data_IF_493561982553
#
_entry.id   IF_493561982553
#
_cell.length_a   1.000
_cell.length_b   1.000
_cell.length_c   1.000
_cell.angle_alpha   90.00
_cell.angle_beta   90.00
_cell.angle_gamma   90.00
#
_symmetry.space_group_name_H-M   'P 1'
#
loop_
_entity.id
_entity.type
_entity.pdbx_description
1 polymer ?
#
# COMPACT_ATOMS: atom_id res chain seq x y z
N UNK A 1 35.96 40.64 23.63
CA UNK A 1 36.07 39.25 23.91
C UNK A 1 34.76 39.17 25.05
N UNK A 2 34.91 39.81 26.57
CA UNK A 2 34.08 39.15 27.39
C UNK A 2 32.54 40.50 26.94
N UNK A 3 31.98 41.17 26.31
CA UNK A 3 30.69 41.53 25.86
C UNK A 3 29.95 40.35 24.74
N UNK A 4 31.06 39.97 24.37
CA UNK A 4 30.27 38.93 23.17
C UNK A 4 29.76 37.71 23.67
N UNK A 5 30.22 37.11 24.21
CA UNK A 5 30.41 36.26 25.80
C UNK A 5 28.65 36.52 26.50
N UNK A 6 28.36 37.48 27.02
CA UNK A 6 27.39 37.66 28.03
C UNK A 6 25.83 38.03 27.11
N UNK A 7 26.61 38.55 25.89
CA UNK A 7 25.42 38.58 24.24
C UNK A 7 24.88 37.26 24.23
N UNK A 8 25.68 36.09 24.05
CA UNK A 8 25.60 35.43 23.68
C UNK A 8 24.57 34.37 24.70
N UNK A 9 25.15 34.74 26.18
CA UNK A 9 24.36 34.16 27.22
C UNK A 9 23.01 35.07 27.47
N UNK A 10 22.80 35.65 27.09
CA UNK A 10 21.59 36.25 27.11
C UNK A 10 20.64 36.24 26.05
N UNK A 11 20.83 36.28 24.75
CA UNK A 11 19.80 35.72 23.75
C UNK A 11 19.23 34.96 23.73
N UNK A 12 17.53 34.37 24.44
CA UNK A 12 16.77 33.88 24.04
C UNK A 12 16.28 33.19 22.76
N UNK A 13 16.80 34.09 21.79
CA UNK A 13 16.44 32.94 20.40
C UNK A 13 17.15 32.28 19.77
N UNK A 14 18.89 32.47 20.18
CA UNK A 14 19.91 31.37 20.30
C UNK A 14 19.66 30.47 20.89
N UNK A 15 18.70 30.24 22.19
CA UNK A 15 18.41 28.98 23.76
C UNK A 15 17.05 28.17 22.34
N UNK A 16 16.52 29.07 21.96
CA UNK A 16 15.02 28.52 21.42
C UNK A 16 15.36 27.50 20.17
N UNK A 17 16.57 28.14 19.38
CA UNK A 17 17.31 27.15 18.66
C UNK A 17 18.14 26.16 18.48
N UNK A 18 18.51 26.08 19.47
CA UNK A 18 18.73 24.52 20.35
C UNK A 18 17.91 24.07 20.52
N UNK A 19 17.12 23.78 21.15
CA UNK A 19 15.51 23.36 21.96
C UNK A 19 15.11 22.87 20.53
N UNK A 20 14.72 23.78 19.34
CA UNK A 20 14.40 23.11 18.45
C UNK A 20 15.48 22.04 17.57
N UNK A 21 16.76 22.50 17.68
CA UNK A 21 17.53 21.06 16.93
C UNK A 21 17.73 19.71 17.71
N UNK A 22 17.13 19.99 19.24
CA UNK A 22 17.03 19.05 19.83
C UNK A 22 15.77 18.10 19.50
N UNK A 23 14.99 19.08 19.73
CA UNK A 23 13.26 18.06 19.92
C UNK A 23 12.91 17.69 17.76
N UNK A 24 12.96 18.85 17.46
CA UNK A 24 12.40 19.56 15.99
C UNK A 24 12.50 18.06 15.23
N UNK A 25 13.97 17.51 14.70
CA UNK A 25 13.98 16.28 14.47
C UNK A 25 13.56 15.14 14.76
N UNK A 26 13.01 14.77 15.82
CA UNK A 26 12.07 13.89 16.57
C UNK A 26 9.92 14.23 15.95
N UNK A 27 10.33 15.31 16.24
CA UNK A 27 8.81 15.61 15.93
C UNK A 27 8.86 15.90 14.26
N UNK A 28 10.01 15.93 13.64
CA UNK A 28 9.12 15.66 11.91
C UNK A 28 9.19 14.02 11.62
N UNK A 29 9.88 13.72 12.27
CA UNK A 29 9.76 12.21 12.34
C UNK A 29 8.46 11.53 12.92
N UNK A 30 7.97 12.11 13.68
CA UNK A 30 6.75 11.67 14.20
C UNK A 30 5.68 11.86 13.39
N UNK A 31 5.57 13.55 12.85
CA UNK A 31 4.76 13.76 11.74
C UNK A 31 4.85 12.72 10.06
N UNK A 32 6.17 12.37 10.05
CA UNK A 32 5.99 11.45 8.66
C UNK A 32 6.03 10.28 9.20
N UNK A 33 5.51 9.63 10.49
CA UNK A 33 5.13 8.18 10.77
C UNK A 33 3.69 8.30 10.66
N UNK A 34 3.11 9.28 10.99
CA UNK A 34 1.43 9.36 10.69
C UNK A 34 1.26 9.64 9.56
N UNK A 35 1.88 9.99 8.66
CA UNK A 35 1.69 10.32 7.05
C UNK A 35 2.19 9.10 6.53
N UNK A 36 3.01 8.08 7.03
CA UNK A 36 3.36 6.83 6.29
C UNK A 36 1.89 5.92 6.67
N UNK A 37 1.55 5.87 8.04
CA UNK A 37 0.37 4.97 8.24
C UNK A 37 -0.68 5.45 7.17
N UNK A 38 -0.95 6.85 7.30
CA UNK A 38 -2.06 7.00 6.51
C UNK A 38 -1.74 6.24 4.74
N UNK A 39 -0.65 6.25 4.32
CA UNK A 39 -0.25 5.58 3.10
C UNK A 39 -0.42 4.55 2.91
N UNK A 40 -0.10 3.50 4.10
CA UNK A 40 -0.50 1.72 4.11
C UNK A 40 -1.96 1.73 4.09
N UNK A 41 -3.13 2.66 5.07
CA UNK A 41 -4.54 2.60 5.12
C UNK A 41 -4.69 2.87 3.48
N UNK A 42 -4.24 3.50 2.46
CA UNK A 42 -4.32 4.40 1.28
C UNK A 42 -4.49 2.97 0.61
N UNK A 43 -2.99 2.06 0.59
CA UNK A 43 -2.53 1.09 0.10
C UNK A 43 -3.35 0.05 0.38
N UNK A 44 -4.02 -0.69 1.63
CA UNK A 44 -4.42 -1.92 1.96
C UNK A 44 -5.93 -1.51 1.37
N UNK A 45 -6.31 -0.34 1.12
CA UNK A 45 -8.10 -0.08 0.50
C UNK A 45 -7.90 0.28 -0.84
N UNK A 46 -7.21 0.28 -1.42
CA UNK A 46 -6.52 0.17 -3.13
C UNK A 46 -6.08 -1.55 -3.44
N UNK A 47 -5.86 -2.14 -2.48
CA UNK A 47 -5.98 -3.67 -2.79
C UNK A 47 -7.22 -4.21 -2.82
N UNK A 48 -7.81 -4.02 -1.09
CA UNK A 48 -9.48 -4.67 -1.33
C UNK A 48 -9.95 -4.52 -2.32
N UNK A 49 -10.15 -3.30 -2.80
CA UNK A 49 -10.65 -2.30 -4.09
C UNK A 49 -10.57 -3.29 -5.17
N UNK A 50 -9.17 -3.15 -5.71
CA UNK A 50 -8.79 -3.88 -6.86
C UNK A 50 -9.55 -5.55 -6.73
N UNK A 51 -9.15 -6.44 -5.30
CA UNK A 51 -9.76 -7.37 -5.67
C UNK A 51 -11.08 -7.50 -5.19
N UNK A 52 -12.39 -6.72 -5.39
CA UNK A 52 -13.45 -6.32 -6.00
C UNK A 52 -13.80 -6.33 -6.96
N UNK A 53 -12.99 -5.62 -8.11
CA UNK A 53 -12.70 -5.25 -9.11
C UNK A 53 -12.33 -5.90 -10.30
N UNK A 54 -11.21 -6.70 -10.11
CA UNK A 54 -10.97 -8.42 -10.50
C UNK A 54 -11.87 -9.66 -10.30
N UNK A 55 -12.69 -9.91 -9.25
CA UNK A 55 -13.66 -10.76 -9.02
C UNK A 55 -14.69 -9.98 -9.51
N UNK A 56 -15.25 -9.25 -9.51
CA UNK A 56 -16.71 -8.42 -10.89
C UNK A 56 -16.43 -8.80 -12.12
N UNK A 57 -14.86 -8.57 -12.69
CA UNK A 57 -14.40 -8.78 -13.76
C UNK A 57 -14.44 -10.43 -13.99
N UNK A 58 -13.99 -11.27 -13.55
CA UNK A 58 -14.03 -12.66 -13.68
C UNK A 58 -15.23 -13.55 -13.74
N UNK A 59 -15.92 -12.65 -12.84
CA UNK A 59 -17.50 -12.87 -12.68
C UNK A 59 -18.33 -13.05 -13.98
N UNK A 60 -18.51 -11.57 -14.35
CA UNK A 60 -18.62 -10.94 -15.87
C UNK A 60 -18.28 -11.95 -16.95
N UNK A 61 -17.23 -12.20 -17.21
CA UNK A 61 -16.45 -12.68 -18.50
C UNK A 61 -16.53 -13.99 -17.74
N UNK A 62 -17.15 -14.58 -17.15
CA UNK A 62 -17.59 -16.01 -16.75
C UNK A 62 -19.08 -16.24 -17.57
N UNK A 63 -19.66 -15.44 -16.87
CA UNK A 63 -21.43 -15.14 -17.27
C UNK A 63 -21.43 -15.01 -18.63
N UNK A 64 -20.69 -14.22 -19.44
CA UNK A 64 -20.54 -13.81 -20.89
C UNK A 64 -20.45 -15.04 -21.78
N UNK A 65 -20.01 -16.61 -21.19
CA UNK A 65 -19.31 -17.27 -22.16
C UNK A 65 -17.60 -16.88 -22.02
N UNK A 66 -17.24 -16.23 -21.16
CA UNK A 66 -15.99 -16.25 -21.95
C UNK A 66 -14.98 -16.75 -20.52
N UNK A 67 -14.70 -18.41 -20.39
CA UNK A 67 -14.12 -18.70 -19.81
C UNK A 67 -12.50 -18.35 -19.49
N UNK A 68 -11.81 -17.07 -18.89
CA UNK A 68 -10.72 -16.95 -19.03
C UNK A 68 -10.14 -17.26 -17.71
N UNK A 69 -8.68 -17.98 -18.32
CA UNK A 69 -7.56 -18.16 -17.58
C UNK A 69 -6.71 -17.38 -16.60
N UNK A 70 -6.15 -17.95 -15.60
CA UNK A 70 -5.82 -17.37 -14.40
C UNK A 70 -4.95 -16.38 -14.38
N UNK A 71 -4.25 -16.41 -15.57
CA UNK A 71 -2.80 -15.96 -16.47
C UNK A 71 -3.74 -14.45 -16.98
N UNK A 72 -4.64 -14.71 -17.33
CA UNK A 72 -5.33 -13.47 -18.32
C UNK A 72 -6.21 -12.39 -16.82
N UNK A 73 -6.49 -13.14 -16.24
CA UNK A 73 -6.94 -12.53 -14.91
C UNK A 73 -6.21 -12.12 -14.10
N UNK A 74 -5.32 -12.35 -14.22
CA UNK A 74 -3.96 -11.56 -13.61
C UNK A 74 -2.94 -10.51 -13.91
N UNK A 75 -3.08 -11.07 -15.75
CA UNK A 75 -2.36 -9.48 -15.96
C UNK A 75 -3.51 -8.45 -16.50
N UNK A 76 -5.07 -8.75 -16.19
CA UNK A 76 -5.91 -7.46 -16.34
C UNK A 76 -5.74 -6.96 -14.94
N UNK A 77 -5.43 -7.58 -14.09
CA UNK A 77 -5.51 -7.18 -12.51
C UNK A 77 -4.60 -6.16 -12.20
N UNK A 78 -3.24 -6.14 -12.89
CA UNK A 78 -2.05 -6.19 -12.21
C UNK A 78 -1.91 -4.48 -13.56
N UNK A 79 -2.64 -4.52 -14.93
CA UNK A 79 -2.96 -3.65 -15.34
C UNK A 79 -4.01 -2.52 -14.79
N UNK A 80 -4.76 -3.26 -14.35
CA UNK A 80 -6.17 -2.15 -13.93
C UNK A 80 -5.45 -1.52 -12.75
N UNK A 81 -4.27 -2.09 -11.92
CA UNK A 81 -4.14 -1.32 -10.66
C UNK A 81 -3.34 -0.31 -11.05
N UNK A 82 -2.58 0.03 -11.98
CA UNK A 82 -1.85 1.42 -12.22
C UNK A 82 -2.57 1.90 -12.99
N UNK A 83 -3.98 1.77 -13.04
CA UNK A 83 -4.34 2.93 -13.76
C UNK A 83 -5.21 3.93 -12.12
N UNK A 84 -5.98 4.44 -12.32
CA UNK A 84 -6.84 5.75 -11.81
C UNK A 84 -8.29 4.52 -11.33
N UNK A 85 -8.52 4.52 -10.01
CA UNK A 85 -8.57 5.35 -8.70
C UNK A 85 -6.98 4.81 -7.78
N UNK A 86 -6.47 3.44 -8.17
CA UNK A 86 -5.13 2.53 -7.68
C UNK A 86 -4.19 3.56 -7.46
N UNK A 87 -3.29 3.81 -8.98
CA UNK A 87 -2.09 4.45 -9.14
C UNK A 87 -1.32 3.39 -8.65
N UNK A 88 -1.14 1.83 -8.51
CA UNK A 88 -0.09 1.38 -7.46
C UNK A 88 1.08 1.28 -8.96
N UNK A 89 1.94 1.50 -8.23
CA UNK A 89 3.42 0.76 -8.64
C UNK A 89 3.39 0.07 -9.21
N UNK A 90 3.75 -0.94 -10.37
CA UNK A 90 3.90 -1.97 -10.55
C UNK A 90 5.14 -3.01 -10.37
N UNK A 91 6.31 -2.10 -9.70
CA UNK A 91 7.49 -2.57 -9.51
C UNK A 91 7.15 -3.71 -7.89
N UNK A 92 6.23 -3.05 -7.01
CA UNK A 92 5.61 -3.10 -5.87
C UNK A 92 4.88 -4.16 -5.48
N UNK A 93 3.71 -3.92 -6.82
CA UNK A 93 2.60 -4.96 -6.82
C UNK A 93 2.85 -6.21 -7.29
N UNK A 94 2.49 -7.33 -6.54
CA UNK A 94 1.86 -8.86 -6.38
C UNK A 94 0.53 -9.16 -6.91
N UNK A 95 0.61 -10.04 -7.86
CA UNK A 95 -1.02 -9.92 -7.88
C UNK A 95 -0.82 -12.12 -8.33
N UNK A 96 -1.40 -12.62 -7.52
CA UNK A 96 -1.73 -14.29 -7.97
C UNK A 96 -3.39 -14.60 -7.86
N UNK A 97 -3.52 -15.51 -8.98
CA UNK A 97 -4.66 -15.47 -9.07
C UNK A 97 -4.51 -17.28 -9.29
N UNK A 98 -4.83 -18.19 -8.70
CA UNK A 98 -5.03 -19.70 -8.51
C UNK A 98 -6.92 -20.21 -8.04
N UNK A 99 -6.71 -21.21 -8.52
CA UNK A 99 -7.53 -22.37 -8.57
C UNK A 99 -7.56 -22.87 -6.96
N UNK A 100 -9.00 -22.43 -6.64
CA UNK A 100 -8.67 -22.93 -4.50
C UNK A 100 -8.56 -24.34 -4.36
N UNK A 101 -7.66 -24.51 -3.49
CA UNK A 101 -7.52 -26.09 -3.05
C UNK A 101 -8.40 -26.57 -2.85
N UNK A 102 -9.51 -26.67 -2.58
CA UNK A 102 -10.74 -26.71 -2.40
C UNK A 102 -12.01 -26.03 -3.07
N UNK A 103 -12.47 -27.29 -3.84
CA UNK A 103 -13.79 -26.31 -4.35
C UNK A 103 -15.09 -26.39 -3.25
N UNK A 104 -15.51 -25.24 -2.59
CA UNK A 104 -16.52 -25.59 -1.87
C UNK A 104 -18.07 -25.50 -2.61
N UNK A 105 -18.04 -24.78 -3.67
CA UNK A 105 -19.46 -24.96 -4.55
C UNK A 105 -19.53 -25.55 -5.75
N UNK A 106 -20.16 -26.53 -5.15
CA UNK A 106 -20.63 -27.48 -6.30
C UNK A 106 -21.13 -26.56 -7.60
N UNK A 107 -21.24 -26.71 -8.77
CA UNK A 107 -21.20 -25.76 -9.46
C UNK A 107 -20.92 -24.76 -10.20
N UNK A 108 -19.85 -24.47 -8.87
CA UNK A 108 -18.72 -22.98 -9.22
C UNK A 108 -17.78 -23.61 -8.90
N UNK A 109 -16.64 -22.29 -9.98
CA UNK A 109 -15.58 -22.36 -9.87
C UNK A 109 -15.13 -21.78 -8.98
N UNK A 110 -14.12 -22.06 -8.29
CA UNK A 110 -13.64 -21.26 -6.80
C UNK A 110 -11.57 -20.65 -7.23
N UNK A 111 -11.75 -19.49 -7.03
CA UNK A 111 -10.26 -18.97 -7.37
C UNK A 111 -10.04 -18.52 -5.87
N UNK A 112 -8.73 -18.44 -5.44
CA UNK A 112 -8.13 -17.46 -4.45
C UNK A 112 -7.52 -16.53 -5.29
N UNK A 113 -8.12 -14.95 -4.79
CA UNK A 113 -6.88 -14.26 -5.55
C UNK A 113 -6.26 -13.58 -4.32
N UNK A 114 -4.70 -13.51 -4.29
CA UNK A 114 -3.87 -12.61 -3.18
C UNK A 114 -3.31 -11.70 -4.02
N UNK A 115 -3.28 -10.49 -3.12
CA UNK A 115 -2.82 -9.24 -3.83
C UNK A 115 -2.23 -8.57 -3.12
N UNK A 116 -0.71 -8.58 -3.13
CA UNK A 116 0.68 -8.33 -2.10
C UNK A 116 1.34 -6.52 -2.63
N UNK A 117 1.35 -5.70 -1.66
CA UNK A 117 2.06 -4.71 -2.08
C UNK A 117 2.93 -3.83 -0.99
N UNK A 118 4.31 -3.75 -1.77
CA UNK A 118 5.09 -3.12 -0.72
C UNK A 118 5.30 -1.70 -0.73
N UNK A 119 4.33 -1.12 0.52
CA UNK A 119 4.38 0.18 0.36
C UNK A 119 5.59 1.21 0.20
N UNK A 120 5.52 2.43 -0.28
CA UNK A 120 6.33 3.49 -0.11
C UNK A 120 6.81 3.88 1.05
N UNK A 121 7.62 3.90 1.92
CA UNK A 121 8.49 4.61 2.93
C UNK A 121 8.76 5.97 2.89
N UNK A 122 8.12 7.09 3.23
CA UNK A 122 8.50 8.29 3.57
C UNK A 122 10.04 8.75 4.21
N UNK A 123 9.94 7.45 5.37
CA UNK A 123 10.94 7.02 5.95
C UNK A 123 12.40 6.27 5.55
N UNK A 124 12.36 5.91 4.31
CA UNK A 124 13.93 5.63 3.66
C UNK A 124 15.02 6.58 4.29
N UNK A 125 14.84 7.43 4.37
CA UNK A 125 16.26 8.42 3.92
C UNK A 125 16.45 8.16 5.68
N UNK A 126 15.95 7.68 6.96
CA UNK A 126 16.62 6.88 7.81
C UNK A 126 16.90 5.25 7.87
N UNK A 127 16.76 4.56 6.48
CA UNK A 127 16.88 3.74 6.65
C UNK A 127 15.53 2.69 7.50
N UNK A 128 14.27 2.98 7.30
CA UNK A 128 13.09 2.26 7.62
C UNK A 128 12.07 1.98 6.38
N UNK A 129 12.24 1.08 5.94
CA UNK A 129 11.58 0.51 4.78
C UNK A 129 9.88 0.18 5.04
N UNK A 130 9.17 0.75 3.67
CA UNK A 130 7.72 0.18 3.77
C UNK A 130 7.52 -0.81 3.95
N UNK A 131 6.38 -1.49 5.06
CA UNK A 131 6.12 -3.03 5.29
C UNK A 131 5.40 -3.17 3.96
N UNK A 132 5.08 -4.38 3.76
CA UNK A 132 5.00 -5.09 2.82
C UNK A 132 3.25 -5.90 3.37
N UNK A 133 2.13 -5.65 2.09
CA UNK A 133 0.87 -6.16 2.78
C UNK A 133 0.55 -6.57 2.10
N UNK A 134 -0.38 -7.99 2.54
CA UNK A 134 -0.83 -8.91 1.83
C UNK A 134 -2.46 -8.94 1.86
N UNK A 135 -3.16 -9.47 1.17
CA UNK A 135 -4.45 -9.29 0.68
C UNK A 135 -5.28 -10.38 0.27
N UNK A 136 -5.72 -11.62 0.73
CA UNK A 136 -5.98 -12.42 0.00
C UNK A 136 -7.87 -12.51 0.05
N UNK A 137 -8.80 -13.12 -1.15
CA UNK A 137 -9.67 -13.53 -1.03
C UNK A 137 -10.66 -14.78 -2.29
N UNK A 138 -11.34 -15.21 -1.33
CA UNK A 138 -12.09 -15.94 -2.31
C UNK A 138 -12.94 -15.40 -3.48
N UNK A 139 -13.05 -15.82 -4.80
CA UNK A 139 -14.03 -15.75 -5.64
C UNK A 139 -14.79 -16.77 -6.02
N UNK A 140 -16.05 -16.67 -6.33
CA UNK A 140 -17.22 -18.46 -6.99
C UNK A 140 -17.60 -17.87 -8.12
N UNK A 141 -16.98 -18.35 -9.63
CA UNK A 141 -17.49 -18.27 -10.58
C UNK A 141 -18.57 -19.28 -10.71
N UNK A 142 -19.86 -19.14 -10.90
CA UNK A 142 -21.29 -19.60 -11.35
C UNK A 142 -21.58 -19.62 -12.87
N UNK A 143 -21.80 -20.75 -12.96
CA UNK A 143 -22.31 -20.71 -14.74
C UNK A 143 -23.76 -20.78 -14.10
#
# INVERSE_FOLDING_TARGET
MRHFLTRLRRDKAGVAAIEFALIGPAFIVMILGVLQVGMGLQSYNAMRNLSADVARYAMVQYQTGNALSNSQIRSWARNHAQGAPYLMNPDRLGVIIVDAPTQRVAGARELDITVTYRITSVLEFIDIEGPTLDFSRPIFLTV
#
